data_IF_155980906641
#
_entry.id   IF_155980906641
#
_cell.length_a   1.000
_cell.length_b   1.000
_cell.length_c   1.000
_cell.angle_alpha   90.00
_cell.angle_beta   90.00
_cell.angle_gamma   90.00
#
_symmetry.space_group_name_H-M   'P 1'
#
loop_
_entity.id
_entity.type
_entity.pdbx_description
1 polymer ?
#
# COMPACT_ATOMS: atom_id res chain seq x y z
N UNK A 1 10.45 26.82 -7.46
CA UNK A 1 10.08 25.92 -7.35
C UNK A 1 8.88 26.08 -7.29
N UNK A 2 8.47 25.20 -7.97
CA UNK A 2 7.19 25.06 -8.41
C UNK A 2 6.13 24.01 -7.87
N UNK A 3 5.43 24.49 -6.78
CA UNK A 3 4.67 23.96 -5.78
C UNK A 3 3.13 23.11 -6.60
N UNK A 4 3.15 22.42 -7.50
CA UNK A 4 2.38 22.07 -8.46
C UNK A 4 2.66 20.65 -8.07
N UNK A 5 3.78 19.73 -8.11
CA UNK A 5 3.78 18.37 -8.23
C UNK A 5 3.72 17.94 -6.77
N UNK A 6 2.74 16.27 -6.91
CA UNK A 6 2.68 15.73 -5.99
C UNK A 6 3.24 14.19 -6.09
N UNK A 7 3.77 13.42 -5.30
CA UNK A 7 4.43 12.51 -5.34
C UNK A 7 4.07 11.52 -4.40
N UNK A 8 2.93 10.01 -4.69
CA UNK A 8 2.66 9.35 -4.10
C UNK A 8 3.03 7.86 -4.00
N UNK A 9 3.73 7.66 -2.78
CA UNK A 9 4.86 6.25 -2.54
C UNK A 9 4.05 5.22 -2.19
N UNK A 10 4.06 3.87 -2.77
CA UNK A 10 3.42 2.77 -2.02
C UNK A 10 4.26 1.79 -1.88
N UNK A 11 4.27 1.70 -0.90
CA UNK A 11 5.67 0.60 -0.41
C UNK A 11 5.02 -0.50 1.18
N UNK A 12 5.38 -1.60 1.04
CA UNK A 12 5.22 -2.49 2.29
C UNK A 12 6.34 -2.59 3.46
N UNK A 13 7.35 -1.67 2.83
CA UNK A 13 8.63 -1.84 3.82
C UNK A 13 9.27 -0.54 4.40
N UNK A 14 8.83 -0.42 5.58
CA UNK A 14 9.43 1.00 6.39
C UNK A 14 10.53 1.81 5.96
N UNK A 15 11.41 1.23 5.64
CA UNK A 15 12.79 1.80 5.41
C UNK A 15 13.08 2.59 4.11
N UNK A 16 11.55 1.93 3.62
CA UNK A 16 11.95 3.37 2.21
C UNK A 16 11.63 4.85 2.63
N UNK A 17 11.16 5.05 3.90
CA UNK A 17 10.97 6.28 4.21
C UNK A 17 11.82 7.11 5.28
N UNK A 18 13.04 6.50 5.81
CA UNK A 18 14.09 6.87 6.10
C UNK A 18 14.77 8.07 4.68
N UNK A 19 15.02 7.56 3.31
CA UNK A 19 14.92 8.17 2.50
C UNK A 19 14.05 9.16 2.09
N UNK A 20 13.03 9.06 1.95
CA UNK A 20 11.87 9.96 1.40
C UNK A 20 10.92 10.29 2.65
N UNK A 21 11.08 11.29 3.01
CA UNK A 21 9.88 12.08 3.88
C UNK A 21 9.15 12.10 3.86
N UNK A 22 8.11 11.62 4.23
CA UNK A 22 6.17 11.87 3.68
C UNK A 22 6.16 12.45 4.29
N UNK A 23 4.73 13.89 3.65
CA UNK A 23 4.30 14.31 4.53
C UNK A 23 3.31 14.18 4.89
N UNK A 24 2.37 12.81 4.56
CA UNK A 24 1.39 12.55 4.79
C UNK A 24 1.40 10.70 4.57
N UNK A 25 0.93 10.01 5.46
CA UNK A 25 0.90 8.46 5.95
C UNK A 25 -0.68 7.72 5.28
N UNK A 26 -0.94 6.98 4.60
CA UNK A 26 -1.97 5.91 4.78
C UNK A 26 -1.65 4.77 5.12
N UNK A 27 -1.96 4.21 5.61
CA UNK A 27 -1.99 2.59 5.90
C UNK A 27 -3.39 1.47 5.07
N UNK A 28 -2.53 0.77 4.47
CA UNK A 28 -3.70 0.02 4.04
C UNK A 28 -4.04 -1.28 4.55
N UNK A 29 -5.28 -1.46 5.34
CA UNK A 29 -5.21 -2.97 5.37
C UNK A 29 -6.35 -3.66 4.74
N UNK A 30 -6.82 -5.00 4.98
CA UNK A 30 -7.78 -5.62 4.10
C UNK A 30 -8.69 -4.54 2.63
N UNK A 31 -7.81 -4.20 2.33
CA UNK A 31 -8.32 -3.41 1.38
C UNK A 31 -9.20 -1.86 1.40
N UNK A 32 -8.64 -1.16 2.50
CA UNK A 32 -9.64 -0.55 2.76
C UNK A 32 -8.19 0.92 3.83
N UNK A 33 -8.00 1.72 3.87
CA UNK A 33 -7.41 2.84 4.77
C UNK A 33 -7.76 2.46 5.85
N UNK A 34 -7.23 1.94 6.97
CA UNK A 34 -6.73 1.61 8.41
C UNK A 34 -6.98 3.01 8.67
N UNK A 35 -6.06 3.35 8.86
CA UNK A 35 -5.03 5.06 9.36
C UNK A 35 -4.81 5.61 8.59
N UNK A 36 -4.76 7.03 9.07
CA UNK A 36 -3.92 8.42 8.28
C UNK A 36 -3.41 8.87 9.11
N UNK A 37 -2.09 9.52 8.77
CA UNK A 37 -1.53 10.77 9.37
C UNK A 37 -0.05 10.82 8.87
N UNK A 38 0.55 11.52 10.09
CA UNK A 38 1.78 11.83 9.74
C UNK A 38 2.81 11.07 9.65
N UNK A 39 4.25 10.69 9.41
CA UNK A 39 5.75 10.01 9.50
C UNK A 39 5.77 9.08 11.13
N UNK A 40 5.02 9.49 12.12
CA UNK A 40 4.97 9.00 13.07
C UNK A 40 4.60 7.35 13.26
N UNK A 41 3.41 7.33 12.04
CA UNK A 41 2.73 6.25 12.04
C UNK A 41 3.89 5.34 11.60
N UNK A 42 4.80 5.53 10.78
CA UNK A 42 6.20 4.77 9.86
C UNK A 42 6.93 4.01 11.03
N UNK A 43 7.12 4.83 11.90
CA UNK A 43 8.25 4.67 13.47
C UNK A 43 7.40 3.79 14.26
N UNK A 44 6.18 3.87 14.68
CA UNK A 44 5.23 2.92 15.10
C UNK A 44 5.08 1.57 14.48
N UNK A 45 4.66 1.63 13.06
CA UNK A 45 5.17 -0.08 11.94
C UNK A 45 6.34 -0.10 12.48
N UNK A 46 7.43 0.36 12.37
CA UNK A 46 8.71 -0.13 12.45
C UNK A 46 8.75 -0.89 13.71
N UNK A 47 8.55 -0.06 14.31
CA UNK A 47 8.62 -0.61 16.31
C UNK A 47 7.88 -2.10 16.83
N UNK A 48 6.86 -1.58 15.97
CA UNK A 48 5.82 -2.43 16.79
C UNK A 48 5.10 -3.49 15.71
N UNK A 49 5.18 -3.39 14.43
CA UNK A 49 4.86 -4.01 13.22
C UNK A 49 3.26 -3.22 13.16
N UNK A 50 2.54 -4.27 12.34
CA UNK A 50 1.03 -3.96 11.95
C UNK A 50 0.27 -4.59 12.82
N UNK A 51 0.31 -5.12 14.25
CA UNK A 51 -0.18 -5.56 15.28
C UNK A 51 -0.66 -4.76 16.00
N UNK A 52 -0.33 -3.51 16.37
CA UNK A 52 -0.96 -2.91 17.12
C UNK A 52 -2.04 -1.90 16.58
N UNK A 53 -2.34 -2.04 15.11
CA UNK A 53 -3.41 -1.71 14.71
C UNK A 53 -4.82 -2.21 15.03
N UNK A 54 -4.87 -4.04 15.86
CA UNK A 54 -5.37 -4.63 16.06
C UNK A 54 -5.94 -3.76 17.66
N UNK A 55 -5.19 -3.59 18.39
CA UNK A 55 -4.99 -3.00 19.99
C UNK A 55 -5.71 -1.81 19.82
N UNK A 56 -5.31 -0.72 19.03
CA UNK A 56 -5.74 0.94 19.53
C UNK A 56 -7.03 0.96 18.46
N UNK A 57 -7.17 0.06 17.25
CA UNK A 57 -8.07 0.35 16.45
C UNK A 57 -9.31 -0.60 15.98
N UNK A 58 -9.24 -1.69 16.58
CA UNK A 58 -9.92 -3.06 16.54
C UNK A 58 -9.66 -3.57 15.29
N UNK A 59 -8.73 -3.22 14.08
CA UNK A 59 -8.44 -3.35 13.11
C UNK A 59 -8.06 -5.49 12.96
N UNK A 60 -8.97 -5.80 12.27
CA UNK A 60 -8.40 -7.29 12.40
C UNK A 60 -7.77 -7.59 11.34
N UNK A 61 -6.30 -7.65 11.30
CA UNK A 61 -5.68 -8.33 9.67
C UNK A 61 -6.41 -9.47 9.03
N UNK A 62 -6.74 -9.78 7.48
CA UNK A 62 -7.22 -10.62 7.28
C UNK A 62 -6.19 -11.28 6.96
N UNK A 63 -5.16 -12.09 7.48
CA UNK A 63 -4.22 -12.72 6.99
C UNK A 63 -5.42 -13.46 5.71
N UNK A 64 -5.12 -13.86 4.56
CA UNK A 64 -5.70 -14.80 3.62
C UNK A 64 -4.48 -16.36 3.65
N UNK A 65 -4.70 -16.71 5.15
CA UNK A 65 -4.51 -18.11 5.07
C UNK A 65 -5.25 -18.93 4.31
N UNK A 66 -6.39 -18.65 2.75
CA UNK A 66 -6.48 -19.90 1.80
C UNK A 66 -5.09 -20.58 1.50
N UNK A 67 -5.15 -21.47 2.15
CA UNK A 67 -4.51 -22.95 1.77
C UNK A 67 -5.17 -23.21 0.06
N UNK A 68 -4.27 -23.19 -0.68
CA UNK A 68 -5.67 -24.24 -2.14
C UNK A 68 -5.39 -22.86 -3.30
N UNK A 69 -4.31 -23.23 -3.92
CA UNK A 69 -4.58 -23.00 -5.07
C UNK A 69 -6.04 -21.87 -6.02
N UNK A 70 -5.16 -20.70 -5.82
CA UNK A 70 -5.46 -19.41 -7.34
C UNK A 70 -4.63 -19.47 -8.30
N UNK A 71 -4.72 -20.32 -9.09
CA UNK A 71 -4.50 -20.71 -10.42
C UNK A 71 -3.86 -19.33 -11.27
N UNK A 72 -2.72 -19.18 -11.51
CA UNK A 72 -2.07 -17.96 -12.14
C UNK A 72 -3.22 -17.25 -12.76
N UNK A 73 -3.37 -15.93 -12.26
CA UNK A 73 -4.18 -15.09 -13.02
C UNK A 73 -3.06 -14.21 -14.18
N UNK A 74 -3.39 -15.51 -15.29
CA UNK A 74 -2.52 -14.36 -16.21
C UNK A 74 -3.18 -12.96 -16.88
N UNK A 75 -2.67 -12.06 -16.01
CA UNK A 75 -3.30 -10.44 -16.39
C UNK A 75 -2.65 -10.79 -18.25
N UNK A 76 -3.84 -10.49 -18.90
CA UNK A 76 -3.70 -11.04 -20.34
C UNK A 76 -2.54 -10.15 -20.64
N UNK A 77 -2.18 -10.65 -21.67
CA UNK A 77 -1.44 -9.20 -22.94
C UNK A 77 -2.29 -8.16 -23.18
N UNK A 78 -1.24 -7.30 -22.93
CA UNK A 78 -1.76 -6.11 -23.19
C UNK A 78 -2.42 -5.86 -24.41
N UNK A 79 -3.50 -5.66 -24.84
CA UNK A 79 -4.32 -5.71 -26.20
C UNK A 79 -4.29 -4.02 -26.56
N UNK A 80 -2.85 -3.79 -27.87
CA UNK A 80 -2.81 -2.64 -28.11
C UNK A 80 -3.74 -3.03 -29.30
N UNK A 81 -5.26 -1.57 -29.33
CA UNK A 81 -5.50 -1.50 -30.33
C UNK A 81 -4.99 -0.83 -31.54
N UNK A 82 -4.63 -2.02 -32.36
CA UNK A 82 -3.70 -1.70 -33.68
C UNK A 82 -5.24 -1.08 -34.59
N UNK A 83 -4.88 0.51 -34.67
CA UNK A 83 -5.93 1.38 -35.80
C UNK A 83 -6.16 0.71 -36.77
N UNK A 84 -7.31 -0.16 -37.46
CA UNK A 84 -7.26 -0.49 -38.83
C UNK A 84 -7.08 0.88 -39.71
N UNK A 85 -6.11 1.05 -40.91
CA UNK A 85 -6.50 2.08 -41.99
C UNK A 85 -6.81 1.18 -42.43
N UNK A 86 -7.44 1.54 -43.65
CA UNK A 86 -8.70 0.99 -44.86
C UNK A 86 -8.05 0.50 -45.85
#
# INVERSE_FOLDING_TARGET
YSNENALLVVSHYARLYELIAPTHVHVVVNGKIAISGDSEIITKIDTLGYEWLKDEYGIEITKEETKENKRPQILGQCRVKAKGTA
#
